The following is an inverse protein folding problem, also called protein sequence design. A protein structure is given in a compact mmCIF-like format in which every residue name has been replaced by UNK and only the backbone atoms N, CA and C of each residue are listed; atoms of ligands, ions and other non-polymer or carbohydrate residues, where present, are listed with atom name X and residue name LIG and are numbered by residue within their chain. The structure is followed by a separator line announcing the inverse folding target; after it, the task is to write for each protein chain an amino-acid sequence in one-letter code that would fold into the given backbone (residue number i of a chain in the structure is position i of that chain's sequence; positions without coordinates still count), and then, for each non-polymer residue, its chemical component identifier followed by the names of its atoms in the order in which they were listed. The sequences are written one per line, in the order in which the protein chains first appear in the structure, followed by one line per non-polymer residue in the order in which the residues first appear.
data_IF_034679581225
#
_entry.id   IF_034679581225
#
_cell.length_a   1.000
_cell.length_b   1.000
_cell.length_c   1.000
_cell.angle_alpha   90.00
_cell.angle_beta   90.00
_cell.angle_gamma   90.00
#
_symmetry.space_group_name_H-M   'P 1'
#
loop_
_entity.id
_entity.type
_entity.pdbx_description
1 polymer ?
#
# COMPACT_ATOMS: atom_id res chain seq x y z
N UNK A 1 -23.67 -10.52 44.68
CA UNK A 1 -22.52 -9.56 44.17
C UNK A 1 -22.42 -9.68 42.75
N UNK A 2 -23.28 -9.58 41.95
CA UNK A 2 -22.90 -9.94 40.25
C UNK A 2 -22.06 -8.88 40.16
N UNK A 3 -20.77 -9.32 39.19
CA UNK A 3 -20.58 -7.98 38.20
C UNK A 3 -21.16 -7.96 37.23
N UNK A 4 -22.49 -7.01 36.76
CA UNK A 4 -22.93 -6.92 35.24
C UNK A 4 -21.80 -6.49 34.12
N UNK A 5 -20.93 -6.85 33.75
CA UNK A 5 -20.21 -6.36 32.61
C UNK A 5 -21.51 -5.64 32.06
N UNK A 6 -21.71 -4.43 31.54
CA UNK A 6 -22.26 -3.73 30.97
C UNK A 6 -21.03 -3.36 29.89
N UNK A 7 -20.75 -4.43 29.15
CA UNK A 7 -19.85 -3.92 28.04
C UNK A 7 -21.04 -3.61 26.89
N UNK A 8 -21.32 -2.44 26.64
CA UNK A 8 -22.09 -1.73 25.46
C UNK A 8 -21.62 -2.34 24.77
N UNK A 9 -22.05 -3.74 24.29
CA UNK A 9 -22.03 -4.38 23.01
C UNK A 9 -22.70 -3.63 21.60
N UNK A 10 -22.33 -2.61 21.57
CA UNK A 10 -23.04 -1.69 20.26
C UNK A 10 -21.93 -1.53 19.51
N UNK A 11 -20.57 -2.00 19.89
CA UNK A 11 -19.09 -1.68 18.79
C UNK A 11 -18.41 -2.77 18.35
N UNK A 12 -19.60 -4.25 18.14
CA UNK A 12 -19.48 -5.17 17.56
C UNK A 12 -20.53 -5.38 16.47
N UNK A 13 -21.59 -5.23 16.52
CA UNK A 13 -22.20 -5.42 15.27
C UNK A 13 -23.53 -4.39 14.67
N UNK A 14 -23.49 -3.10 15.71
CA UNK A 14 -24.52 -1.90 15.00
C UNK A 14 -24.66 -1.74 13.53
N UNK A 15 -25.03 -1.59 13.14
CA UNK A 15 -25.39 -1.30 11.49
C UNK A 15 -24.62 0.08 11.85
N UNK A 16 -23.70 0.09 10.83
CA UNK A 16 -22.95 1.94 10.82
C UNK A 16 -24.21 1.91 9.84
N UNK A 17 -25.04 2.62 9.96
CA UNK A 17 -25.85 4.16 9.12
C UNK A 17 -24.71 5.18 9.73
N UNK A 18 -24.10 5.42 9.02
CA UNK A 18 -23.20 6.67 8.39
C UNK A 18 -24.01 7.40 8.28
N UNK A 19 -24.75 8.20 9.46
CA UNK A 19 -25.31 9.43 9.06
C UNK A 19 -25.08 10.58 7.90
N UNK A 20 -25.59 10.16 6.77
CA UNK A 20 -25.30 11.05 5.85
C UNK A 20 -24.91 12.91 6.00
N UNK A 21 -23.52 12.47 6.54
CA UNK A 21 -22.89 14.60 6.64
C UNK A 21 -22.86 15.01 5.53
N UNK A 22 -23.55 16.48 5.49
CA UNK A 22 -23.27 17.09 4.28
C UNK A 22 -22.07 17.56 3.89
N UNK A 23 -20.71 17.28 4.71
CA UNK A 23 -19.67 17.22 4.73
C UNK A 23 -18.97 15.84 3.63
N UNK A 24 -19.72 14.87 3.15
CA UNK A 24 -19.70 14.03 2.41
C UNK A 24 -19.79 14.07 0.86
N UNK A 25 -20.63 15.80 0.71
CA UNK A 25 -21.19 15.39 -0.73
C UNK A 25 -20.23 16.49 -0.96
N UNK A 26 -18.87 16.88 -0.59
CA UNK A 26 -17.36 17.76 -0.63
C UNK A 26 -16.68 16.65 -1.01
N UNK A 27 -16.60 15.53 -1.49
CA UNK A 27 -15.35 14.71 -1.59
C UNK A 27 -16.47 13.99 -2.71
N UNK A 28 -16.92 14.43 -3.63
CA UNK A 28 -17.74 13.54 -4.54
C UNK A 28 -16.91 14.55 -6.18
N UNK A 29 -15.85 13.53 -6.65
CA UNK A 29 -16.21 14.08 -8.33
C UNK A 29 -17.27 12.79 -9.19
N UNK A 30 -17.85 12.58 -9.44
CA UNK A 30 -18.90 11.53 -10.17
C UNK A 30 -18.89 10.11 -10.23
N UNK A 31 -19.14 9.49 -8.96
CA UNK A 31 -18.52 7.95 -8.85
C UNK A 31 -19.83 7.46 -8.06
N UNK A 32 -19.96 6.08 -8.47
CA UNK A 32 -21.04 5.21 -7.73
C UNK A 32 -20.69 5.02 -6.36
N UNK A 33 -21.55 5.07 -5.25
CA UNK A 33 -20.93 5.20 -4.01
C UNK A 33 -21.84 4.10 -3.30
N UNK A 34 -22.47 3.48 -4.22
CA UNK A 34 -23.72 2.19 -3.57
C UNK A 34 -23.07 1.06 -4.82
N UNK A 35 -22.74 -0.30 -3.61
CA UNK A 35 -23.15 -1.56 -4.92
C UNK A 35 -23.59 -1.36 -6.15
N UNK A 36 -23.50 -2.04 -7.02
CA UNK A 36 -24.38 -1.74 -8.56
C UNK A 36 -26.13 -2.36 -8.53
N UNK A 37 -25.94 -3.07 -7.75
CA UNK A 37 -26.89 -4.23 -7.18
C UNK A 37 -28.00 -3.70 -6.08
N UNK A 38 -27.76 -2.86 -5.12
CA UNK A 38 -27.90 -1.86 -3.89
C UNK A 38 -28.14 -3.07 -3.08
N UNK A 39 -27.38 -4.14 -3.34
CA UNK A 39 -27.35 -5.23 -1.93
C UNK A 39 -27.03 -4.68 -0.40
N UNK A 40 -26.18 -3.50 -0.40
CA UNK A 40 -26.37 -3.12 0.61
C UNK A 40 -27.39 -2.69 1.70
N UNK A 41 -28.20 -2.30 0.86
CA UNK A 41 -29.56 -1.79 1.88
C UNK A 41 -30.51 -2.85 1.77
N UNK A 42 -30.01 -4.52 1.61
CA UNK A 42 -31.03 -5.62 2.48
C UNK A 42 -30.52 -6.33 3.44
N UNK A 43 -31.41 -5.49 4.63
CA UNK A 43 -31.21 -6.42 5.84
C UNK A 43 -30.94 -7.92 6.08
N UNK A 44 -31.69 -8.80 4.94
CA UNK A 44 -32.01 -9.67 4.86
C UNK A 44 -30.83 -11.03 4.61
N UNK A 45 -30.02 -10.14 3.70
CA UNK A 45 -28.40 -11.00 4.01
C UNK A 45 -27.43 -11.09 4.84
N UNK A 46 -27.10 -11.99 4.77
CA UNK A 46 -25.67 -12.19 5.71
C UNK A 46 -24.64 -11.31 5.38
N UNK A 47 -24.22 -10.83 6.52
CA UNK A 47 -23.05 -10.14 6.64
C UNK A 47 -21.79 -9.92 5.57
N UNK A 48 -21.71 -11.32 5.65
CA UNK A 48 -19.92 -11.98 4.68
C UNK A 48 -20.18 -11.54 3.14
N UNK A 49 -21.83 -12.20 2.88
CA UNK A 49 -21.92 -11.85 1.74
C UNK A 49 -21.94 -10.64 1.04
N UNK A 50 -22.22 -9.28 1.96
CA UNK A 50 -22.03 -7.56 1.65
C UNK A 50 -20.82 -8.00 1.53
N UNK A 51 -19.79 -8.12 1.95
CA UNK A 51 -18.31 -7.65 2.60
C UNK A 51 -17.66 -8.45 1.16
N UNK A 52 -17.95 -9.42 1.07
CA UNK A 52 -17.59 -10.45 -0.62
C UNK A 52 -18.02 -9.64 -1.48
N UNK A 53 -19.04 -8.75 -1.53
CA UNK A 53 -19.11 -8.00 -2.86
C UNK A 53 -18.98 -6.61 -2.62
N UNK A 54 -18.47 -6.12 -2.22
CA UNK A 54 -17.70 -4.73 -1.70
C UNK A 54 -16.21 -5.09 -2.23
N UNK A 55 -16.04 -6.19 -1.22
CA UNK A 55 -14.64 -6.46 -1.81
C UNK A 55 -14.13 -6.93 -3.54
N UNK A 56 -14.97 -7.63 -3.97
CA UNK A 56 -14.56 -7.66 -5.29
C UNK A 56 -15.43 -6.47 -6.25
N UNK A 57 -16.06 -5.80 -5.60
CA UNK A 57 -15.72 -4.15 -6.18
C UNK A 57 -14.99 -3.19 -6.73
N UNK A 58 -14.67 -3.56 -5.08
CA UNK A 58 -12.82 -2.75 -5.10
C UNK A 58 -11.78 -3.29 -5.76
N UNK A 59 -11.85 -4.62 -5.80
CA UNK A 59 -10.70 -4.94 -6.48
C UNK A 59 -11.05 -4.81 -8.34
N UNK A 60 -12.40 -4.30 -8.30
CA UNK A 60 -12.27 -4.20 -9.97
C UNK A 60 -11.56 -2.80 -10.36
N UNK A 61 -10.90 -1.89 -9.12
CA UNK A 61 -10.31 -0.78 -8.88
C UNK A 61 -10.61 0.56 -9.81
N UNK A 62 -12.05 0.54 -10.04
CA UNK A 62 -13.47 1.64 -10.65
C UNK A 62 -13.32 2.39 -9.45
N UNK A 63 -12.15 3.29 -9.22
CA UNK A 63 -12.14 4.65 -8.08
C UNK A 63 -13.48 4.18 -7.15
N UNK A 64 -13.53 3.06 -6.48
CA UNK A 64 -14.16 2.72 -5.22
C UNK A 64 -12.87 3.55 -4.16
N UNK A 65 -14.17 3.57 -3.17
CA UNK A 65 -13.24 4.17 -1.43
C UNK A 65 -13.95 3.06 -0.75
N UNK A 66 -13.17 2.59 0.14
CA UNK A 66 -13.37 1.58 1.08
C UNK A 66 -14.08 2.73 2.83
N UNK A 67 -14.64 3.04 3.12
CA UNK A 67 -15.39 3.74 4.47
C UNK A 67 -15.70 3.13 5.76
N UNK A 68 -14.89 2.42 6.63
CA UNK A 68 -14.83 1.82 7.61
C UNK A 68 -14.37 2.41 8.64
N UNK A 69 -14.64 2.53 9.99
CA UNK A 69 -13.83 2.91 11.40
C UNK A 69 -12.37 3.02 11.46
N UNK A 70 -11.52 3.39 11.88
CA UNK A 70 -9.80 3.54 11.57
C UNK A 70 -9.30 2.81 12.06
N UNK A 71 -9.90 1.57 12.87
CA UNK A 71 -9.62 -0.12 13.25
C UNK A 71 -9.76 -0.70 12.34
N UNK A 72 -11.16 -0.98 12.07
CA UNK A 72 -11.47 -1.73 10.76
C UNK A 72 -11.05 -1.47 9.44
N UNK A 73 -10.32 -0.15 8.99
CA UNK A 73 -10.17 0.66 7.87
C UNK A 73 -8.84 -0.28 7.99
N UNK A 74 -7.92 0.06 9.08
CA UNK A 74 -6.53 -0.42 9.36
C UNK A 74 -6.13 -1.84 8.94
N UNK A 75 -6.95 -2.70 9.32
CA UNK A 75 -6.92 -4.05 9.54
C UNK A 75 -7.62 -4.49 7.75
N UNK A 76 -8.26 -3.98 7.57
CA UNK A 76 -8.33 -4.05 6.14
C UNK A 76 -7.47 -3.61 5.08
N UNK A 77 -6.60 -2.31 4.74
CA UNK A 77 -5.76 -2.08 4.35
C UNK A 77 -5.04 -3.01 4.59
N UNK A 78 -4.65 -3.50 6.03
CA UNK A 78 -3.28 -4.13 5.63
C UNK A 78 -3.43 -5.53 4.92
N UNK A 79 -4.84 -6.37 5.26
CA UNK A 79 -5.06 -7.76 4.44
C UNK A 79 -4.95 -7.44 3.17
N UNK A 80 -5.91 -6.51 2.69
CA UNK A 80 -5.73 -6.45 1.26
C UNK A 80 -4.54 -5.99 0.26
N UNK A 81 -3.05 -5.38 1.24
CA UNK A 81 -2.01 -4.82 0.79
C UNK A 81 -1.31 -5.83 0.85
N UNK A 82 -1.19 -7.29 1.42
CA UNK A 82 -0.87 -8.20 1.97
C UNK A 82 -1.36 -9.28 0.84
N UNK A 83 -2.52 -9.56 0.55
CA UNK A 83 -3.14 -10.43 -0.92
C UNK A 83 -2.87 -9.76 -2.09
N UNK A 84 -3.55 -8.93 -2.19
CA UNK A 84 -3.07 -8.16 -3.75
C UNK A 84 -2.37 -6.91 -3.54
N UNK A 85 -0.97 -7.61 -3.46
CA UNK A 85 0.46 -6.80 -3.28
C UNK A 85 0.73 -5.66 -4.92
N UNK A 86 0.20 -6.55 -5.91
CA UNK A 86 0.56 -5.46 -7.48
C UNK A 86 -0.25 -4.69 -7.09
N UNK A 87 -1.73 -4.12 -6.38
CA UNK A 87 -2.10 -3.17 -6.32
C UNK A 87 -1.25 -2.03 -5.83
N UNK A 88 -1.68 -0.66 -6.42
CA UNK A 88 -1.46 0.26 -5.07
C UNK A 88 -2.43 0.67 -4.45
N UNK A 89 -2.49 0.60 -3.63
CA UNK A 89 -3.44 0.93 -2.33
C UNK A 89 -2.93 2.23 -1.31
N UNK A 90 -3.79 2.95 -1.07
CA UNK A 90 -3.84 4.29 -0.83
C UNK A 90 -5.10 4.26 0.21
N UNK A 91 -4.49 4.89 1.18
CA UNK A 91 -5.19 5.32 2.51
C UNK A 91 -4.63 7.08 2.67
N UNK A 92 -6.14 7.05 2.92
CA UNK A 92 -6.23 8.98 3.13
C UNK A 92 -6.08 8.84 4.70
N UNK A 93 -5.32 10.40 4.46
CA UNK A 93 -5.40 10.93 6.34
C UNK A 93 -6.49 11.23 7.23
N UNK A 94 -8.15 11.88 6.26
CA UNK A 94 -8.54 12.92 6.17
C UNK A 94 -9.45 11.41 7.68
N UNK A 95 -10.28 12.43 8.25
CA UNK A 95 -11.15 11.47 9.14
C UNK A 95 -12.25 12.42 8.76
N UNK A 96 -13.34 11.50 8.52
CA UNK A 96 -15.33 11.76 8.43
C UNK A 96 -15.87 12.21 9.24
N UNK A 97 -15.09 11.32 10.44
CA UNK A 97 -16.54 11.34 12.01
C UNK A 97 -14.97 10.57 13.29
N UNK A 98 -14.95 11.26 14.14
CA UNK A 98 -14.03 11.22 15.15
C UNK A 98 -15.16 10.81 16.11
N UNK A 99 -14.71 8.89 16.37
CA UNK A 99 -15.53 8.19 17.31
C UNK A 99 -14.68 8.07 18.26
N UNK A 100 -15.25 8.78 19.65
CA UNK A 100 -14.29 8.28 20.60
C UNK A 100 -15.02 6.92 21.57
N UNK A 101 -14.19 5.74 21.71
CA UNK A 101 -14.30 4.58 22.23
C UNK A 101 -14.19 4.90 23.75
N UNK A 102 -14.93 5.35 25.00
CA UNK A 102 -14.78 5.59 26.12
C UNK A 102 -15.24 4.13 27.21
N UNK A 103 -14.58 3.86 27.64
CA UNK A 103 -15.04 2.76 28.79
C UNK A 103 -15.45 3.32 29.65
N UNK A 104 -16.51 3.31 30.79
CA UNK A 104 -17.10 3.83 31.80
C UNK A 104 -17.17 2.42 32.19
N UNK A 105 -16.46 2.75 33.88
CA UNK A 105 -16.91 2.05 35.17
C UNK A 105 -17.85 2.53 35.98
N UNK A 106 -18.89 1.63 36.30
CA UNK A 106 -20.05 1.76 37.12
C UNK A 106 -20.13 1.05 38.61
N UNK A 107 -20.38 1.71 39.61
CA UNK A 107 -20.00 1.88 40.34
C UNK A 107 -18.62 1.29 41.27
N UNK A 108 -17.78 1.92 41.54
CA UNK A 108 -16.50 2.02 41.63
C UNK A 108 -16.22 1.89 42.74
N UNK A 109 -16.56 1.89 44.10
CA UNK A 109 -16.43 1.73 45.05
C UNK A 109 -15.49 0.78 46.56
N UNK A 110 -15.03 0.35 45.43
CA UNK A 110 -14.51 -1.19 45.95
C UNK A 110 -13.41 -1.79 44.94
N UNK A 111 -13.50 -1.05 43.97
CA UNK A 111 -12.94 -2.00 42.51
C UNK A 111 -11.37 -1.48 42.42
N UNK A 112 -10.82 -2.85 42.55
CA UNK A 112 -8.69 -2.37 42.01
C UNK A 112 -9.01 -2.47 40.57
N UNK A 113 -10.43 -2.75 39.38
CA UNK A 113 -10.33 -2.59 37.65
C UNK A 113 -10.38 -1.59 37.37
N UNK A 114 -9.81 -0.25 37.75
CA UNK A 114 -9.74 0.81 36.85
C UNK A 114 -8.22 0.62 36.65
N UNK A 115 -7.89 0.61 38.11
CA UNK A 115 -6.17 0.25 38.36
C UNK A 115 -4.93 -0.39 37.41
N UNK A 116 -6.17 -1.36 37.96
CA UNK A 116 -5.79 -2.57 36.45
C UNK A 116 -5.38 -2.84 35.03
N UNK A 117 -6.81 -1.81 34.76
CA UNK A 117 -6.75 -1.78 33.43
C UNK A 117 -6.04 -0.66 33.19
N UNK A 118 -5.85 0.39 33.93
CA UNK A 118 -5.10 1.62 33.06
C UNK A 118 -3.28 0.71 33.44
N UNK A 119 -3.12 -0.14 34.56
CA UNK A 119 -1.67 -0.81 34.62
C UNK A 119 -1.16 -0.85 32.96
N UNK A 120 -2.62 -2.28 32.36
CA UNK A 120 -2.81 -2.74 31.14
C UNK A 120 -2.04 -2.29 29.64
N UNK A 121 -3.08 -1.07 29.92
CA UNK A 121 -2.97 -0.21 29.15
C UNK A 121 -1.68 0.74 28.81
N UNK A 122 -1.15 0.85 30.03
CA UNK A 122 0.55 1.62 30.08
C UNK A 122 1.45 1.09 29.62
N UNK A 123 1.47 -0.48 29.98
CA UNK A 123 2.35 -1.35 29.87
C UNK A 123 2.50 -1.89 28.13
N UNK A 124 1.45 -1.62 28.00
CA UNK A 124 1.17 -2.00 26.49
C UNK A 124 0.32 -3.19 26.02
N UNK A 125 0.23 -4.17 26.99
CA UNK A 125 -0.07 -5.18 26.86
C UNK A 125 -1.78 -5.66 26.07
N UNK A 126 -2.40 -3.88 26.26
CA UNK A 126 -3.63 -3.75 25.37
C UNK A 126 -3.09 -4.29 23.92
N UNK A 127 -2.45 -3.50 23.83
CA UNK A 127 -1.90 -3.29 22.10
C UNK A 127 -1.56 -4.78 21.65
N UNK A 128 -0.80 -5.15 21.94
CA UNK A 128 -0.06 -6.30 21.86
C UNK A 128 -1.96 -7.59 21.57
N UNK A 129 -2.62 -7.49 22.66
CA UNK A 129 -4.35 -8.21 22.52
C UNK A 129 -4.60 -7.94 21.21
N UNK A 130 -5.04 -6.29 21.05
CA UNK A 130 -5.35 -5.97 19.72
C UNK A 130 -4.99 -6.83 18.54
N UNK A 131 -3.27 -6.43 18.61
CA UNK A 131 -2.63 -7.02 17.65
C UNK A 131 -2.83 -8.36 16.97
N UNK A 132 -3.04 -9.28 18.33
CA UNK A 132 -3.24 -10.28 18.75
C UNK A 132 -4.62 -11.09 17.61
N UNK A 133 -5.51 -10.54 18.42
CA UNK A 133 -6.57 -10.70 17.82
C UNK A 133 -7.12 -10.32 16.56
N UNK A 134 -6.79 -9.03 15.89
CA UNK A 134 -6.49 -8.96 14.53
C UNK A 134 -5.84 -9.89 13.65
N UNK A 135 -4.69 -10.29 14.12
CA UNK A 135 -4.19 -11.86 13.20
C UNK A 135 -5.37 -12.87 13.33
N UNK A 136 -5.67 -13.12 14.11
CA UNK A 136 -6.46 -14.43 14.78
C UNK A 136 -7.68 -13.82 13.46
N UNK A 137 -8.63 -13.19 13.60
CA UNK A 137 -9.36 -12.74 12.58
C UNK A 137 -9.33 -12.20 11.60
N UNK A 138 -7.82 -12.58 10.93
CA UNK A 138 -7.47 -11.99 9.52
C UNK A 138 -7.19 -13.74 9.22
N UNK A 139 -6.53 -14.65 9.99
CA UNK A 139 -6.35 -15.81 9.89
C UNK A 139 -7.32 -17.19 9.18
N UNK A 140 -8.74 -16.39 10.28
CA UNK A 140 -9.42 -17.19 9.95
C UNK A 140 -10.62 -17.43 8.78
N UNK A 141 -10.31 -15.78 8.07
CA UNK A 141 -10.57 -15.30 6.56
C UNK A 141 -10.35 -15.80 5.26
N UNK A 142 -10.60 -17.21 5.34
CA UNK A 142 -10.60 -17.98 4.22
C UNK A 142 -9.99 -17.01 2.72
N UNK A 143 -8.60 -17.36 2.61
CA UNK A 143 -8.68 -16.93 0.93
C UNK A 143 -9.38 -17.10 -0.09
N UNK A 144 -10.09 -16.23 -0.44
CA UNK A 144 -11.43 -16.62 -1.50
C UNK A 144 -11.28 -15.73 -2.46
N UNK A 145 -10.58 -16.81 -3.50
CA UNK A 145 -10.80 -16.66 -4.93
C UNK A 145 -9.98 -15.17 -5.57
N UNK A 146 -9.07 -15.91 -5.96
CA UNK A 146 -8.40 -15.67 -7.73
C UNK A 146 -8.86 -14.98 -8.63
N UNK A 147 -8.15 -13.45 -8.33
CA UNK A 147 -8.20 -12.71 -9.31
C UNK A 147 -6.77 -13.09 -9.53
N UNK A 148 -6.33 -13.34 -11.34
CA UNK A 148 -5.71 -14.21 -12.18
C UNK A 148 -4.28 -12.71 -11.41
N UNK A 149 -3.47 -13.09 -10.65
CA UNK A 149 -2.12 -12.34 -10.68
C UNK A 149 -2.21 -11.84 -11.90
N UNK A 150 -1.67 -10.72 -12.54
CA UNK A 150 -1.32 -10.36 -13.95
C UNK A 150 -0.68 -11.21 -14.61
N UNK A 151 -1.13 -11.87 -15.13
CA UNK A 151 0.24 -12.60 -15.78
C UNK A 151 0.90 -11.67 -17.18
N UNK A 152 2.02 -11.14 -16.24
CA UNK A 152 2.53 -10.09 -16.55
C UNK A 152 3.19 -9.33 -15.73
N UNK A 153 4.32 -10.15 -15.94
CA UNK A 153 6.10 -9.29 -15.34
C UNK A 153 5.97 -7.85 -15.34
N UNK A 154 5.08 -7.51 -14.49
CA UNK A 154 5.40 -6.12 -14.49
C UNK A 154 6.62 -5.50 -14.48
N UNK A 155 7.54 -5.05 -15.65
CA UNK A 155 8.82 -5.21 -15.78
C UNK A 155 9.31 -4.13 -14.76
N UNK A 156 9.78 -4.50 -13.55
CA UNK A 156 10.56 -4.06 -12.33
C UNK A 156 11.26 -2.68 -12.50
N UNK A 157 9.74 -1.62 -13.08
CA UNK A 157 10.35 0.18 -13.06
C UNK A 157 11.10 0.32 -12.43
N UNK A 158 12.97 0.06 -13.06
CA UNK A 158 14.48 0.39 -12.49
C UNK A 158 13.66 1.94 -12.45
N UNK A 159 13.35 2.74 -11.50
CA UNK A 159 13.39 3.62 -11.21
C UNK A 159 14.73 4.34 -11.31
N UNK A 160 14.17 5.51 -11.39
CA UNK A 160 14.70 6.42 -12.23
C UNK A 160 16.41 6.76 -11.99
N UNK A 161 16.65 6.25 -10.62
CA UNK A 161 18.42 6.24 -10.16
C UNK A 161 18.99 5.26 -11.11
N UNK A 162 18.42 3.74 -11.46
CA UNK A 162 19.07 2.90 -11.56
C UNK A 162 19.84 3.35 -13.15
N UNK A 163 18.76 3.77 -13.63
CA UNK A 163 18.55 4.49 -15.32
C UNK A 163 19.55 5.53 -15.80
N UNK A 164 19.97 6.37 -14.50
CA UNK A 164 20.83 7.46 -14.52
C UNK A 164 22.26 6.44 -14.65
N UNK A 165 22.55 5.60 -13.68
CA UNK A 165 23.89 5.16 -13.74
C UNK A 165 23.97 4.60 -14.81
N UNK A 166 23.53 3.55 -15.60
CA UNK A 166 23.31 3.35 -16.75
C UNK A 166 24.01 4.36 -17.81
N UNK A 167 23.08 5.22 -17.83
CA UNK A 167 23.13 6.44 -19.14
C UNK A 167 24.95 6.74 -18.96
N UNK A 168 25.24 7.41 -17.35
CA UNK A 168 26.35 7.95 -16.91
C UNK A 168 27.37 7.18 -17.45
N UNK A 169 27.51 6.01 -17.16
CA UNK A 169 28.38 4.88 -17.31
C UNK A 169 28.49 4.66 -18.78
N UNK A 170 27.30 4.56 -19.67
CA UNK A 170 27.41 4.52 -21.20
C UNK A 170 28.01 5.60 -21.50
N UNK A 171 28.03 6.87 -21.42
CA UNK A 171 28.83 8.08 -21.79
C UNK A 171 30.16 7.97 -21.59
N UNK A 172 30.60 8.04 -20.27
CA UNK A 172 32.07 7.52 -20.09
C UNK A 172 32.54 6.68 -20.74
N UNK A 173 32.73 5.53 -21.04
CA UNK A 173 32.72 4.47 -21.86
C UNK A 173 32.50 4.87 -23.58
N UNK A 174 31.78 5.59 -23.71
CA UNK A 174 31.37 5.66 -24.86
C UNK A 174 32.46 7.34 -25.22
N UNK A 175 32.74 8.33 -24.40
CA UNK A 175 33.95 9.44 -24.53
C UNK A 175 35.14 8.88 -24.88
N UNK A 176 35.40 7.81 -23.88
CA UNK A 176 36.79 6.97 -23.36
C UNK A 176 37.36 6.30 -24.69
N UNK A 177 36.28 5.39 -25.63
CA UNK A 177 36.66 4.59 -26.57
C UNK A 177 36.43 5.67 -27.56
N UNK A 178 35.79 6.75 -28.07
CA UNK A 178 36.16 7.34 -29.00
C UNK A 178 37.31 8.25 -28.61
N UNK A 179 37.71 8.50 -27.53
CA UNK A 179 39.24 9.38 -27.66
C UNK A 179 40.74 8.54 -27.88
N UNK A 180 40.45 7.19 -27.02
CA UNK A 180 41.58 6.38 -27.94
C UNK A 180 41.37 5.93 -29.15
N UNK A 181 40.16 6.11 -29.78
CA UNK A 181 40.32 5.90 -30.97
C UNK A 181 41.07 6.56 -31.67
N UNK A 182 40.98 7.98 -31.67
CA UNK A 182 41.53 9.26 -32.30
C UNK A 182 42.96 8.90 -31.99
N UNK A 183 43.48 9.01 -30.85
CA UNK A 183 44.60 8.68 -30.34
C UNK A 183 45.67 7.51 -31.05
N UNK A 184 44.96 6.51 -31.86
CA UNK A 184 45.70 5.00 -31.91
C UNK A 184 45.56 5.18 -33.62
N UNK A 185 44.51 6.37 -34.12
CA UNK A 185 44.48 6.61 -35.77
C UNK A 185 45.74 7.69 -35.90
N UNK A 186 45.43 8.83 -35.02
CA UNK A 186 46.71 9.71 -35.31
C UNK A 186 47.95 8.92 -35.19
N UNK A 187 48.50 7.94 -34.08
CA UNK A 187 49.74 7.40 -34.02
C UNK A 187 49.97 6.73 -35.41
N UNK A 188 48.72 5.86 -35.77
CA UNK A 188 48.74 4.85 -37.18
C UNK A 188 49.58 5.95 -38.06
N UNK A 189 48.44 7.23 -38.59
CA UNK A 189 48.85 8.23 -39.28
C UNK A 189 50.37 8.44 -39.16
N UNK A 190 50.24 9.17 -38.21
CA UNK A 190 52.30 9.42 -38.14
C UNK A 190 53.32 8.39 -38.38
N UNK A 191 52.99 7.24 -37.79
CA UNK A 191 54.10 6.09 -38.47
C UNK A 191 54.09 5.70 -40.16
N UNK A 192 52.75 5.83 -40.86
CA UNK A 192 52.08 5.67 -42.14
C UNK A 192 53.04 6.97 -42.51
N UNK A 193 53.14 8.27 -42.95
CA UNK A 193 53.87 9.35 -42.78
C UNK A 193 55.17 9.09 -42.98
N UNK A 194 55.71 8.56 -41.63
CA UNK A 194 57.15 8.15 -41.54
C UNK A 194 57.78 7.19 -42.53
N UNK A 195 56.86 6.48 -42.59
CA UNK A 195 57.56 5.32 -43.43
C UNK A 195 57.68 5.18 -44.72
N UNK A 196 56.59 6.61 -45.24
CA UNK A 196 56.11 6.82 -46.15
C UNK A 196 57.48 8.01 -47.37
N UNK A 197 57.98 8.84 -46.48
CA UNK A 197 58.86 9.60 -46.07
C UNK A 197 60.40 8.94 -46.02
N UNK A 198 60.53 7.87 -45.72
CA UNK A 198 61.54 7.34 -45.29
C UNK A 198 61.52 6.43 -46.79
N UNK A 199 60.68 5.74 -47.40
CA UNK A 199 60.86 5.35 -48.84
C UNK A 199 61.40 6.23 -50.04
N UNK A 200 60.68 7.31 -49.70
CA UNK A 200 61.05 8.03 -50.89
C UNK A 200 62.34 8.78 -50.95
N UNK A 201 63.00 9.07 -49.68
CA UNK A 201 64.40 9.38 -49.62
C UNK A 201 65.10 7.95 -49.98
N UNK A 202 65.20 6.76 -50.17
CA UNK A 202 65.54 5.84 -50.55
C UNK A 202 65.76 5.16 -51.78
N UNK A 203 64.83 5.59 -52.21
CA UNK A 203 63.99 5.59 -53.86
C UNK A 203 65.06 6.74 -54.96
N UNK A 204 65.07 8.21 -54.16
CA UNK A 204 65.85 9.35 -54.64
C UNK A 204 67.47 9.37 -54.50
N UNK A 205 68.14 8.34 -53.81
CA UNK A 205 69.46 7.63 -53.95
C UNK A 205 70.09 7.16 -54.98
#
# INVERSE_FOLDING_TARGET
MGVFLEFQREVMFGNFYVPTTPEMHFLSPKHPRELSDLSERNQTKPKKEISERITAEILKCVKTVWCAGSNELTQEFMYLSRIYYWKRWQRSRDILKVTFLRLVFVDLDNSNIPRNFQSMLESGIWRRLEEEQWARDLTGREKKAREHEPDGTDPVALSGSIFTIFILCGVILGLSSVCLGIEVCRKMFLCITGIYDGLKYHISL
#
